data_IF_535925995737
#
_entry.id   IF_535925995737
#
_cell.length_a   1.000
_cell.length_b   1.000
_cell.length_c   1.000
_cell.angle_alpha   90.00
_cell.angle_beta   90.00
_cell.angle_gamma   90.00
#
_symmetry.space_group_name_H-M   'P 1'
#
loop_
_entity.id
_entity.type
_entity.pdbx_description
1 polymer ?
#
# COMPACT_ATOMS: atom_id res chain seq x y z
N UNK A 1 -15.72 -18.96 -22.49
CA UNK A 1 -16.12 -18.51 -21.54
C UNK A 1 -15.19 -17.75 -20.84
N UNK A 2 -15.11 -17.13 -19.27
CA UNK A 2 -14.49 -16.49 -18.34
C UNK A 2 -14.60 -17.96 -17.24
N UNK A 3 -12.76 -17.50 -16.84
CA UNK A 3 -12.61 -18.44 -15.46
C UNK A 3 -11.72 -17.89 -14.70
N UNK A 4 -12.08 -17.71 -13.42
CA UNK A 4 -11.18 -17.07 -12.35
C UNK A 4 -10.27 -18.37 -11.44
N UNK A 5 -8.74 -17.60 -11.05
CA UNK A 5 -7.91 -18.71 -10.14
C UNK A 5 -7.49 -18.07 -9.68
N UNK A 6 -7.37 -17.92 -8.35
CA UNK A 6 -6.68 -16.85 -7.39
C UNK A 6 -5.05 -17.48 -7.11
N UNK A 7 -4.55 -16.19 -6.99
CA UNK A 7 -3.32 -16.66 -6.68
C UNK A 7 -1.81 -16.15 -5.85
N UNK A 8 -1.09 -16.19 -5.29
CA UNK A 8 -0.51 -15.70 -4.51
C UNK A 8 1.00 -14.41 -5.25
N UNK A 9 0.79 -13.34 -4.88
CA UNK A 9 1.48 -12.40 -5.51
C UNK A 9 2.34 -11.89 -4.29
N UNK A 10 3.62 -11.35 -4.68
CA UNK A 10 4.78 -10.69 -3.83
C UNK A 10 4.00 -9.40 -3.62
N UNK A 11 3.72 -8.73 -3.36
CA UNK A 11 3.51 -6.89 -2.75
C UNK A 11 4.20 -6.07 -2.53
N UNK A 12 4.80 -5.19 -3.08
CA UNK A 12 5.60 -3.87 -2.50
C UNK A 12 4.90 -2.71 -1.71
N UNK A 13 5.29 -2.43 -0.28
CA UNK A 13 4.64 -1.34 -0.03
C UNK A 13 5.99 -0.44 0.76
N UNK A 14 5.61 0.94 0.87
CA UNK A 14 6.28 1.98 2.02
C UNK A 14 6.42 1.84 3.15
N UNK A 15 7.15 2.39 4.04
CA UNK A 15 7.16 2.62 5.01
C UNK A 15 8.40 3.55 5.66
N UNK A 16 7.13 4.72 6.74
CA UNK A 16 7.72 6.09 7.17
C UNK A 16 7.70 5.81 8.38
N UNK A 17 8.94 5.78 9.38
CA UNK A 17 8.89 5.30 10.31
C UNK A 17 9.62 3.83 10.92
N UNK A 18 9.75 3.83 12.12
CA UNK A 18 10.22 2.21 12.35
C UNK A 18 8.84 1.88 13.65
N UNK A 19 8.75 0.58 13.61
CA UNK A 19 7.63 0.07 14.59
C UNK A 19 8.78 0.03 16.16
N UNK A 20 8.49 0.62 17.22
CA UNK A 20 8.91 0.34 18.86
C UNK A 20 7.38 0.58 19.85
N UNK A 21 8.62 0.43 21.03
CA UNK A 21 7.32 0.52 22.63
C UNK A 21 6.36 1.45 22.46
N UNK A 22 7.18 2.92 21.61
CA UNK A 22 6.30 4.26 21.96
C UNK A 22 5.44 4.43 20.67
N UNK A 23 5.25 3.14 19.24
CA UNK A 23 4.11 3.66 18.58
C UNK A 23 2.75 3.24 18.94
N UNK A 24 2.26 4.35 18.84
CA UNK A 24 0.81 4.52 18.82
C UNK A 24 -0.01 4.69 17.93
N UNK A 25 0.79 4.69 17.01
CA UNK A 25 -0.97 5.29 15.20
C UNK A 25 0.04 4.29 14.95
N UNK A 26 -0.89 3.18 12.85
CA UNK A 26 -0.16 2.81 12.33
C UNK A 26 -1.29 3.57 11.04
N UNK A 27 -0.90 4.22 10.41
CA UNK A 27 -1.33 4.90 9.58
C UNK A 27 -0.89 3.99 7.80
N UNK A 28 -2.45 3.36 7.57
CA UNK A 28 -2.57 2.85 5.95
C UNK A 28 -2.88 3.56 5.08
N UNK A 29 -1.84 4.40 3.78
CA UNK A 29 -2.13 5.36 3.00
C UNK A 29 -2.23 4.50 2.14
N UNK A 30 -3.43 5.17 1.09
CA UNK A 30 -3.65 4.43 -0.46
C UNK A 30 -3.20 5.73 -1.22
N UNK A 31 -1.98 5.47 -2.06
CA UNK A 31 -1.67 6.08 -3.45
C UNK A 31 -3.08 6.39 -4.53
N UNK A 32 -3.03 7.60 -5.04
CA UNK A 32 -3.73 7.41 -6.29
C UNK A 32 -3.43 6.64 -7.58
N UNK A 33 -4.17 6.95 -8.82
CA UNK A 33 -3.71 6.42 -10.43
C UNK A 33 -2.89 6.89 -10.61
N UNK A 34 -1.91 5.83 -10.87
CA UNK A 34 -0.68 6.32 -11.93
C UNK A 34 0.61 7.03 -11.04
N UNK A 35 0.32 6.76 -9.68
CA UNK A 35 1.20 6.94 -8.67
C UNK A 35 2.14 5.86 -8.37
N UNK A 36 3.36 5.91 -7.47
CA UNK A 36 4.26 4.70 -6.72
C UNK A 36 4.34 5.14 -5.44
N UNK A 37 4.22 3.75 -4.43
CA UNK A 37 4.18 4.38 -3.47
C UNK A 37 5.29 5.04 -2.74
N UNK A 38 6.68 4.78 -3.37
CA UNK A 38 7.73 5.20 -3.17
C UNK A 38 7.81 6.77 -3.19
N UNK A 39 7.02 7.26 -4.40
CA UNK A 39 6.91 9.02 -4.18
C UNK A 39 5.82 9.49 -3.28
N UNK A 40 4.49 8.79 -3.38
CA UNK A 40 3.78 8.97 -2.64
C UNK A 40 3.85 9.13 -1.12
N UNK A 41 4.82 8.24 -0.56
CA UNK A 41 5.00 8.49 0.82
C UNK A 41 5.68 9.71 1.54
N UNK A 42 6.06 10.31 0.24
CA UNK A 42 6.95 11.64 0.43
C UNK A 42 5.92 12.84 1.23
N UNK A 43 4.71 12.70 0.65
CA UNK A 43 3.95 13.62 1.42
C UNK A 43 3.66 13.58 2.49
N UNK A 44 3.78 12.71 3.51
CA UNK A 44 3.58 12.57 4.80
C UNK A 44 5.06 12.58 5.50
N UNK A 45 6.31 12.75 4.93
CA UNK A 45 7.22 13.54 5.95
C UNK A 45 6.83 14.21 7.04
N UNK A 46 6.46 15.21 6.39
CA UNK A 46 5.98 16.46 7.39
C UNK A 46 5.04 16.49 8.75
N UNK A 47 4.34 15.51 8.30
CA UNK A 47 3.03 14.68 9.44
C UNK A 47 3.90 13.72 10.15
N UNK A 48 4.88 12.67 9.68
CA UNK A 48 5.50 11.97 10.08
C UNK A 48 6.40 12.86 11.17
N UNK A 49 6.85 13.92 11.00
CA UNK A 49 8.34 14.65 11.90
C UNK A 49 7.31 15.02 13.48
N UNK A 50 6.16 15.42 13.09
CA UNK A 50 5.58 15.92 14.59
C UNK A 50 5.52 14.95 15.51
N UNK A 51 5.47 13.67 15.36
CA UNK A 51 5.69 12.64 16.11
C UNK A 51 6.31 11.07 15.63
N UNK A 52 7.71 11.38 15.47
CA UNK A 52 8.85 10.15 14.62
C UNK A 52 8.23 9.29 15.09
N UNK A 53 8.30 9.00 16.84
CA UNK A 53 8.21 7.86 17.27
C UNK A 53 7.16 6.91 17.29
N UNK A 54 5.89 7.85 17.73
CA UNK A 54 4.50 7.47 17.83
C UNK A 54 3.72 7.29 16.73
N UNK A 55 3.80 7.28 15.34
CA UNK A 55 3.57 7.37 14.50
C UNK A 55 4.25 6.51 12.96
N UNK A 56 3.81 5.37 12.92
CA UNK A 56 4.35 4.77 11.73
C UNK A 56 3.22 4.97 10.50
N UNK A 57 4.12 5.11 9.23
CA UNK A 57 2.97 5.35 7.86
C UNK A 57 3.47 4.81 7.13
N UNK A 58 2.71 3.39 6.82
CA UNK A 58 2.67 2.31 5.49
C UNK A 58 2.15 3.11 4.15
N UNK A 59 2.81 2.83 2.97
CA UNK A 59 2.00 3.34 1.75
C UNK A 59 1.88 1.38 0.67
N UNK A 60 1.62 0.98 0.83
CA UNK A 60 0.73 0.28 0.24
C UNK A 60 0.85 0.42 -1.51
N UNK A 61 1.72 -0.04 -2.32
CA UNK A 61 1.72 -0.38 -3.61
C UNK A 61 0.42 -1.36 -4.26
N UNK A 62 0.02 -0.29 -5.03
CA UNK A 62 -1.09 -1.26 -5.88
C UNK A 62 -0.60 -2.21 -7.11
N UNK A 63 -1.33 -3.30 -7.36
CA UNK A 63 -0.85 -4.38 -7.46
C UNK A 63 -0.60 -4.37 -9.27
N UNK A 64 -1.13 -3.38 -10.06
CA UNK A 64 -1.30 -3.37 -11.50
C UNK A 64 -0.51 -2.31 -11.76
N UNK A 65 0.99 -2.70 -12.26
CA UNK A 65 1.92 -1.67 -12.74
C UNK A 65 1.64 -1.57 -14.25
N UNK A 66 2.56 -0.55 -14.58
CA UNK A 66 1.89 0.25 -16.02
C UNK A 66 3.32 1.43 -16.40
N UNK A 67 3.22 1.63 -17.48
CA UNK A 67 4.23 3.10 -18.10
C UNK A 67 3.16 3.93 -18.12
N UNK A 68 3.04 4.98 -17.92
CA UNK A 68 2.17 6.26 -17.23
C UNK A 68 1.96 6.44 -18.84
N UNK A 69 3.02 6.30 -19.96
CA UNK A 69 3.12 7.14 -21.54
C UNK A 69 3.98 5.86 -22.29
N UNK A 70 3.24 5.34 -23.39
CA UNK A 70 3.83 4.25 -24.13
C UNK A 70 4.30 3.04 -23.73
N UNK A 71 4.99 2.56 -24.29
CA UNK A 71 6.30 1.54 -23.76
C UNK A 71 7.04 1.27 -22.93
N UNK A 72 7.48 2.98 -22.04
CA UNK A 72 8.69 2.72 -21.68
C UNK A 72 8.78 4.27 -20.55
N UNK A 73 9.89 4.00 -19.84
CA UNK A 73 9.63 5.00 -18.99
C UNK A 73 9.01 5.10 -17.74
N UNK A 74 8.34 6.37 -17.33
CA UNK A 74 7.77 6.30 -16.23
C UNK A 74 6.34 5.42 -15.73
N UNK A 75 6.97 4.57 -14.78
CA UNK A 75 6.22 3.38 -14.04
C UNK A 75 5.14 4.05 -13.03
N UNK A 76 3.84 4.07 -13.00
CA UNK A 76 2.60 3.99 -12.22
C UNK A 76 2.22 2.98 -11.91
N UNK A 77 0.84 2.68 -11.06
CA UNK A 77 0.34 1.35 -10.33
C UNK A 77 -1.05 2.17 -10.23
N UNK A 78 -2.09 0.94 -10.74
CA UNK A 78 -3.59 1.35 -10.49
C UNK A 78 -4.53 0.17 -9.20
N UNK A 79 -5.29 0.64 -8.69
CA UNK A 79 -5.50 -0.34 -7.63
C UNK A 79 -6.73 -1.31 -8.43
N UNK A 80 -7.26 -0.71 -9.42
CA UNK A 80 -8.56 -1.34 -10.55
C UNK A 80 -8.58 -0.91 -11.55
N UNK A 81 -9.44 -1.34 -12.87
CA UNK A 81 -9.60 -1.04 -13.18
C UNK A 81 -10.97 -1.04 -13.86
N UNK A 82 -12.13 -0.88 -14.67
CA UNK A 82 -13.34 -0.74 -14.96
C UNK A 82 -13.43 -2.54 -15.27
N UNK A 83 -12.68 -2.64 -15.89
CA UNK A 83 -13.25 -4.34 -16.03
C UNK A 83 -12.62 -5.12 -14.92
N UNK A 84 -13.74 -6.04 -15.00
CA UNK A 84 -13.36 -7.25 -13.49
C UNK A 84 -13.26 -6.53 -12.11
N UNK A 85 -13.64 -5.56 -12.27
CA UNK A 85 -13.34 -4.96 -11.08
C UNK A 85 -14.13 -5.04 -9.66
N UNK A 86 -15.35 -5.82 -9.43
CA UNK A 86 -15.30 -6.62 -8.30
C UNK A 86 -14.76 -7.45 -7.98
N UNK A 87 -14.02 -8.27 -8.77
CA UNK A 87 -12.95 -9.38 -8.61
C UNK A 87 -11.80 -8.66 -7.71
N UNK A 88 -11.34 -7.69 -8.86
CA UNK A 88 -10.28 -6.49 -7.96
C UNK A 88 -10.48 -5.81 -7.11
N UNK A 89 -11.56 -5.15 -6.53
CA UNK A 89 -11.64 -4.91 -5.39
C UNK A 89 -11.58 -6.16 -4.12
N UNK A 90 -12.43 -7.39 -4.50
CA UNK A 90 -11.93 -8.55 -3.56
C UNK A 90 -10.64 -9.03 -3.05
N UNK A 91 -9.93 -8.89 -4.58
CA UNK A 91 -8.27 -8.80 -3.96
C UNK A 91 -7.20 -8.10 -3.50
N UNK A 92 -7.51 -6.70 -4.33
CA UNK A 92 -7.60 -5.88 -3.11
C UNK A 92 -7.63 -5.17 -1.85
N UNK A 93 -8.74 -5.89 -1.48
CA UNK A 93 -9.06 -6.41 0.17
C UNK A 93 -8.37 -7.28 0.52
N UNK A 94 -8.28 -8.45 0.48
CA UNK A 94 -7.37 -9.72 0.98
C UNK A 94 -6.22 -9.24 0.81
N UNK A 95 -5.39 -8.26 -0.32
CA UNK A 95 -3.96 -8.08 0.24
C UNK A 95 -3.84 -7.04 1.15
N UNK A 96 -4.85 -5.81 1.17
CA UNK A 96 -4.62 -4.98 2.41
C UNK A 96 -5.07 -5.14 3.73
N UNK A 97 -5.80 -6.86 3.92
CA UNK A 97 -6.15 -7.25 5.32
C UNK A 97 -4.75 -7.49 5.20
N UNK A 98 -4.35 -8.44 4.37
CA UNK A 98 -2.97 -9.39 4.85
C UNK A 98 -1.56 -8.20 4.91
N UNK A 99 -2.06 -7.47 4.65
CA UNK A 99 -0.75 -6.83 5.26
C UNK A 99 -0.88 -5.86 6.53
N UNK A 100 -2.23 -5.33 6.25
CA UNK A 100 -2.59 -5.07 7.97
C UNK A 100 -2.10 -6.13 9.02
N UNK A 101 -2.54 -7.48 8.72
CA UNK A 101 -2.33 -8.14 9.72
C UNK A 101 -0.45 -8.68 9.87
N UNK A 102 0.00 -8.38 8.79
CA UNK A 102 1.44 -8.08 9.13
C UNK A 102 2.04 -7.30 9.94
N UNK A 103 1.66 -6.18 9.75
CA UNK A 103 1.89 -4.68 10.13
C UNK A 103 1.58 -4.65 11.50
N UNK A 104 0.27 -5.17 11.94
CA UNK A 104 0.34 -5.20 13.72
C UNK A 104 0.61 -6.63 13.96
N UNK A 105 1.34 -7.38 13.77
CA UNK A 105 2.40 -8.35 14.38
C UNK A 105 3.26 -7.81 14.88
N UNK A 106 3.77 -6.82 14.17
CA UNK A 106 5.10 -5.82 14.77
C UNK A 106 4.42 -4.63 15.69
N UNK A 107 3.41 -4.34 15.92
CA UNK A 107 3.04 -3.53 16.74
C UNK A 107 3.01 -3.89 18.08
N UNK A 108 3.11 -2.91 19.15
CA UNK A 108 2.69 -2.72 20.24
C UNK A 108 0.89 -3.36 20.13
N UNK A 109 0.68 -3.38 21.05
CA UNK A 109 -0.92 -4.32 21.44
C UNK A 109 -2.16 -3.21 21.52
N UNK A 110 -1.66 -2.02 21.57
CA UNK A 110 -2.60 -0.35 21.58
C UNK A 110 -2.60 -0.07 20.16
N UNK A 111 -1.90 -0.06 19.36
CA UNK A 111 -1.97 0.75 18.24
C UNK A 111 -3.40 -0.07 17.22
#
# INVERSE_FOLDING_TARGET
>A
MEHHLTISRTARYQQLGEFSAATRQLWLVAHGYGQLAEYFMRHFNSVHGLDPTGTVIVAPEALSRFYISGTSGRVGASWMTTADRLVEIADQAAYLDALLAHLLAACPPKV
#
